data_IF_847498021082
#
_entry.id   IF_847498021082
#
_cell.length_a   1.000
_cell.length_b   1.000
_cell.length_c   1.000
_cell.angle_alpha   90.00
_cell.angle_beta   90.00
_cell.angle_gamma   90.00
#
_symmetry.space_group_name_H-M   'P 1'
#
loop_
_entity.id
_entity.type
_entity.pdbx_description
1 polymer ?
#
# COMPACT_ATOMS: atom_id res chain seq x y z
N UNK A 1 24.19 53.40 38.95
CA UNK A 1 24.41 51.59 39.06
C UNK A 1 25.36 51.39 39.36
N UNK A 2 25.63 51.00 40.32
CA UNK A 2 26.96 50.61 41.26
C UNK A 2 27.52 48.97 40.49
N UNK A 3 28.70 48.77 40.61
CA UNK A 3 29.12 47.49 40.50
C UNK A 3 28.51 45.73 40.74
N UNK A 4 27.98 46.23 41.66
CA UNK A 4 26.82 45.44 42.65
C UNK A 4 25.60 45.20 41.92
N UNK A 5 25.32 46.41 41.69
CA UNK A 5 23.84 46.38 41.07
C UNK A 5 23.63 45.96 39.25
N UNK A 6 24.80 46.14 38.64
CA UNK A 6 25.18 45.33 37.67
C UNK A 6 24.86 43.73 37.72
N UNK A 7 25.96 43.24 38.34
CA UNK A 7 25.84 42.19 38.95
C UNK A 7 24.57 41.49 39.25
N UNK A 8 23.69 41.95 40.46
CA UNK A 8 23.12 41.72 40.06
C UNK A 8 21.72 41.86 39.12
N UNK A 9 21.34 42.20 38.29
CA UNK A 9 20.88 43.34 37.46
C UNK A 9 20.93 41.91 36.23
N UNK A 10 22.11 40.76 36.21
CA UNK A 10 22.54 39.98 35.42
C UNK A 10 22.39 38.55 35.57
N UNK A 11 22.85 39.12 37.18
CA UNK A 11 22.16 37.03 37.82
C UNK A 11 21.03 36.81 37.28
N UNK A 12 20.08 37.75 37.78
CA UNK A 12 18.38 37.76 37.87
C UNK A 12 18.16 37.25 36.20
N UNK A 13 18.74 38.01 35.34
CA UNK A 13 18.33 38.08 33.91
C UNK A 13 18.70 36.71 33.57
N UNK A 14 19.58 35.82 34.02
CA UNK A 14 20.12 34.68 33.67
C UNK A 14 19.09 33.76 34.18
N UNK A 15 18.76 33.96 35.27
CA UNK A 15 17.16 32.68 36.09
C UNK A 15 16.21 33.24 35.57
N UNK A 16 16.12 34.39 34.69
CA UNK A 16 14.69 34.36 34.11
C UNK A 16 14.95 33.56 32.63
N UNK A 17 16.37 33.55 32.08
CA UNK A 17 16.37 32.91 30.74
C UNK A 17 16.14 31.36 31.28
N UNK A 18 16.66 30.78 32.35
CA UNK A 18 16.37 29.45 32.65
C UNK A 18 14.83 29.00 32.55
N UNK A 19 14.11 29.93 33.57
CA UNK A 19 12.62 29.68 33.43
C UNK A 19 12.20 30.18 31.94
N UNK A 20 12.81 30.81 30.91
CA UNK A 20 11.93 30.87 29.66
C UNK A 20 12.77 30.00 29.15
N UNK A 21 13.75 29.25 29.23
CA UNK A 21 14.32 27.87 28.32
C UNK A 21 13.29 26.65 29.21
N UNK A 22 13.06 26.53 30.13
CA UNK A 22 11.88 25.53 30.34
C UNK A 22 10.43 25.20 30.07
N UNK A 23 10.20 26.83 29.34
CA UNK A 23 8.92 26.85 28.89
C UNK A 23 8.89 27.07 27.99
N UNK A 24 10.34 27.21 27.03
CA UNK A 24 10.59 26.62 25.81
C UNK A 24 10.52 25.13 25.33
N UNK A 25 10.80 24.44 26.37
CA UNK A 25 10.87 23.18 26.56
C UNK A 25 9.55 22.36 26.23
N UNK A 26 9.02 22.88 27.65
CA UNK A 26 7.65 22.29 27.59
C UNK A 26 6.70 22.79 26.78
N UNK A 27 7.05 23.85 25.39
CA UNK A 27 6.14 23.70 24.51
C UNK A 27 6.69 23.33 23.48
N UNK A 28 8.12 22.82 22.95
CA UNK A 28 8.68 22.07 21.86
C UNK A 28 7.62 21.45 20.85
N UNK A 29 7.55 21.20 19.59
CA UNK A 29 6.86 20.45 18.69
C UNK A 29 8.37 19.45 18.75
N UNK A 30 8.50 18.56 19.21
CA UNK A 30 9.69 17.59 18.69
C UNK A 30 9.49 16.13 19.18
N UNK A 31 10.48 15.36 19.62
CA UNK A 31 11.22 14.02 18.62
C UNK A 31 10.96 13.30 19.98
N UNK A 32 11.46 12.17 20.07
CA UNK A 32 11.71 11.33 21.09
C UNK A 32 12.52 11.39 22.35
N UNK A 33 13.65 12.30 21.56
CA UNK A 33 14.70 12.76 22.65
C UNK A 33 13.61 13.91 23.59
N UNK A 34 13.05 14.83 22.88
CA UNK A 34 12.82 16.01 23.28
C UNK A 34 11.38 15.92 24.09
N UNK A 35 10.75 14.78 24.22
CA UNK A 35 9.59 14.19 24.77
C UNK A 35 10.14 14.15 25.95
N UNK A 36 11.13 13.34 26.69
CA UNK A 36 11.62 13.35 28.40
C UNK A 36 11.89 15.08 28.66
N UNK A 37 12.41 15.67 27.77
CA UNK A 37 12.90 17.11 28.45
C UNK A 37 11.47 17.93 28.37
N UNK A 38 10.78 17.64 27.68
CA UNK A 38 9.26 18.44 27.62
C UNK A 38 8.20 18.18 28.66
N UNK A 39 8.69 16.64 29.11
CA UNK A 39 7.89 15.97 30.57
C UNK A 39 8.13 16.61 32.13
N UNK A 40 9.42 16.49 32.16
CA UNK A 40 10.11 17.05 32.69
C UNK A 40 10.02 18.57 33.31
N UNK A 41 10.23 19.30 31.93
CA UNK A 41 10.08 20.50 31.94
C UNK A 41 8.36 21.13 32.88
N UNK A 42 7.56 20.24 31.67
CA UNK A 42 5.86 20.65 32.25
C UNK A 42 6.02 20.05 34.21
N UNK A 43 6.73 19.11 34.45
CA UNK A 43 6.44 18.40 36.07
C UNK A 43 6.96 19.95 37.12
N UNK A 44 8.13 20.21 36.30
CA UNK A 44 8.86 21.08 37.19
C UNK A 44 7.71 22.11 36.74
N UNK A 45 7.14 22.91 36.46
CA UNK A 45 5.85 24.05 36.83
C UNK A 45 4.85 23.06 37.30
N UNK A 46 4.66 21.97 37.43
CA UNK A 46 3.68 21.32 37.99
C UNK A 46 3.74 21.31 39.78
N UNK A 47 4.90 20.83 39.79
CA UNK A 47 5.40 20.28 41.00
C UNK A 47 5.42 21.47 41.93
N UNK A 48 6.04 22.50 41.34
CA UNK A 48 6.45 23.59 42.61
C UNK A 48 7.66 23.38 43.00
N UNK A 49 8.40 22.48 42.98
CA UNK A 49 9.10 22.02 44.51
C UNK A 49 10.62 23.22 44.81
N UNK A 50 10.78 22.83 46.14
CA UNK A 50 12.21 23.97 46.46
C UNK A 50 13.12 24.80 45.11
N UNK A 51 13.52 24.00 44.29
CA UNK A 51 13.76 24.38 43.35
C UNK A 51 13.73 25.09 42.18
N UNK A 52 12.18 25.25 42.03
CA UNK A 52 11.56 26.15 41.00
C UNK A 52 11.30 27.03 41.95
N UNK A 53 10.83 27.55 43.07
CA UNK A 53 10.58 28.44 44.26
C UNK A 53 11.79 29.57 44.27
N UNK A 54 13.02 28.82 44.66
CA UNK A 54 14.49 29.22 44.89
C UNK A 54 14.91 29.90 43.00
N UNK A 55 14.46 29.70 42.49
CA UNK A 55 15.02 30.16 40.59
C UNK A 55 14.10 31.31 40.44
N UNK A 56 13.14 31.23 40.96
CA UNK A 56 12.05 32.41 40.88
C UNK A 56 12.40 33.25 41.81
N UNK A 57 12.83 32.96 42.88
CA UNK A 57 13.22 33.97 43.79
C UNK A 57 14.53 34.68 43.33
N UNK A 58 15.31 33.71 43.11
CA UNK A 58 16.82 34.39 42.24
C UNK A 58 16.46 35.68 41.01
N UNK A 59 15.50 34.91 40.16
CA UNK A 59 14.84 35.70 39.24
C UNK A 59 14.33 37.46 39.39
N UNK A 60 13.93 37.61 40.57
CA UNK A 60 12.72 38.30 41.54
C UNK A 60 11.93 38.79 40.79
N UNK A 61 11.19 37.12 40.66
CA UNK A 61 9.27 37.03 40.01
C UNK A 61 9.14 36.50 41.24
N UNK A 62 7.65 36.61 41.01
CA UNK A 62 6.37 36.00 42.57
C UNK A 62 6.33 34.41 41.44
N UNK A 63 6.40 33.45 42.20
CA UNK A 63 6.32 31.71 41.68
C UNK A 63 4.73 31.52 41.17
N UNK A 64 4.15 32.34 42.18
CA UNK A 64 2.86 31.59 41.56
C UNK A 64 2.12 32.28 40.70
N UNK A 65 2.62 33.34 40.57
CA UNK A 65 2.61 34.41 38.89
C UNK A 65 3.08 33.65 38.04
N UNK A 66 4.59 33.33 38.28
CA UNK A 66 5.42 32.44 36.95
C UNK A 66 4.70 31.01 36.40
N UNK A 67 4.10 30.57 38.03
CA UNK A 67 3.42 28.81 37.60
C UNK A 67 2.11 29.14 37.02
N UNK A 68 1.47 29.85 37.26
CA UNK A 68 -0.12 30.70 36.53
C UNK A 68 0.00 30.48 34.81
N UNK A 69 0.85 31.63 34.74
CA UNK A 69 1.44 32.03 33.42
C UNK A 69 2.28 30.93 32.99
N UNK A 70 2.58 30.09 33.08
CA UNK A 70 3.39 28.65 32.31
C UNK A 70 2.16 27.85 32.04
N UNK A 71 1.78 27.57 33.00
CA UNK A 71 0.51 26.18 32.86
C UNK A 71 -0.46 27.31 32.12
N UNK A 72 -0.80 27.98 31.89
CA UNK A 72 -1.75 28.98 31.11
C UNK A 72 -1.13 28.42 29.53
N UNK A 73 0.00 29.21 29.66
CA UNK A 73 0.76 28.98 28.19
C UNK A 73 0.32 27.43 27.59
N UNK A 74 1.25 26.54 28.50
CA UNK A 74 1.14 25.21 28.24
C UNK A 74 -0.13 24.76 27.93
N UNK A 75 -1.25 25.00 28.50
CA UNK A 75 -2.70 24.34 27.60
C UNK A 75 -3.33 25.44 26.55
N UNK A 76 -2.71 26.74 26.51
CA UNK A 76 -2.79 27.34 24.96
C UNK A 76 -2.30 26.20 23.96
N UNK A 77 -1.02 26.23 24.39
CA UNK A 77 -0.47 25.42 22.97
C UNK A 77 -0.76 23.95 22.75
N UNK A 78 -1.10 23.03 24.14
CA UNK A 78 -1.35 21.76 23.67
C UNK A 78 -3.45 21.65 22.80
N UNK A 79 -3.94 23.34 23.30
CA UNK A 79 -5.51 22.82 22.54
C UNK A 79 -4.53 23.43 21.01
N UNK A 80 -4.08 24.40 21.03
CA UNK A 80 -3.86 24.70 19.00
C UNK A 80 -2.90 23.09 18.76
N UNK A 81 -2.46 22.16 19.35
CA UNK A 81 -1.44 21.25 19.51
C UNK A 81 -2.38 20.05 18.96
N UNK A 82 -3.59 19.91 19.37
CA UNK A 82 -4.97 19.52 18.74
C UNK A 82 -4.89 19.78 17.71
N UNK A 83 -5.33 20.72 17.14
CA UNK A 83 -5.64 21.25 16.00
C UNK A 83 -4.48 21.39 14.68
N UNK A 84 -2.95 21.51 15.23
CA UNK A 84 -1.42 21.28 14.82
C UNK A 84 -1.33 19.87 13.94
N UNK A 85 -2.55 18.51 13.71
CA UNK A 85 -2.04 17.47 13.47
C UNK A 85 -1.47 17.68 12.44
N UNK A 86 -1.15 16.37 11.78
CA UNK A 86 0.01 15.60 10.48
C UNK A 86 -0.01 16.90 9.24
N UNK A 87 0.73 17.47 9.08
CA UNK A 87 1.40 18.75 8.30
C UNK A 87 1.22 18.34 6.87
N UNK A 88 0.65 18.48 5.59
CA UNK A 88 1.00 18.21 3.92
C UNK A 88 1.31 19.21 3.79
N UNK A 89 1.92 18.91 2.23
CA UNK A 89 2.10 19.69 1.22
C UNK A 89 1.00 19.94 0.44
N UNK A 90 0.01 20.86 0.22
CA UNK A 90 -0.84 20.71 -1.06
C UNK A 90 -0.53 22.28 -1.65
N UNK A 91 -0.39 22.57 -3.23
CA UNK A 91 -0.28 23.31 -3.87
C UNK A 91 1.16 24.30 -3.40
N UNK A 92 1.95 23.38 -2.73
CA UNK A 92 3.45 24.27 -2.29
C UNK A 92 2.88 24.99 -0.84
N UNK A 93 2.13 24.93 -0.57
CA UNK A 93 1.60 25.48 0.98
C UNK A 93 1.77 24.10 2.09
N UNK A 94 1.68 24.20 3.26
CA UNK A 94 1.80 23.71 3.96
C UNK A 94 0.67 23.88 5.13
N UNK A 95 -0.27 22.55 4.93
CA UNK A 95 -1.50 22.64 5.26
C UNK A 95 -1.64 21.47 7.05
N UNK A 96 -2.84 21.99 7.59
CA UNK A 96 -2.90 20.79 8.36
C UNK A 96 -3.88 19.77 7.57
N UNK A 97 -4.21 18.21 8.17
CA UNK A 97 -5.32 17.67 7.50
C UNK A 97 -6.76 18.30 7.63
N UNK A 98 -7.40 19.22 8.49
CA UNK A 98 -8.06 19.66 8.91
C UNK A 98 -8.16 20.89 7.51
N UNK A 99 -7.09 22.11 8.12
CA UNK A 99 -7.27 23.15 7.29
C UNK A 99 -7.79 21.84 5.14
N UNK A 100 -7.15 21.11 4.87
CA UNK A 100 -7.19 20.84 3.86
C UNK A 100 -8.09 19.86 3.58
N UNK A 101 -8.84 19.17 4.40
CA UNK A 101 -10.26 19.28 4.55
C UNK A 101 -11.29 20.63 4.34
N UNK A 102 -11.22 21.30 5.11
CA UNK A 102 -12.30 22.49 4.88
C UNK A 102 -11.80 23.17 3.49
N UNK A 103 -10.31 23.35 3.14
CA UNK A 103 -10.30 23.97 1.56
C UNK A 103 -10.72 23.05 0.39
N UNK A 104 -11.23 22.09 0.22
CA UNK A 104 -10.63 20.97 -0.62
C UNK A 104 -12.64 20.05 -0.59
N UNK A 105 -13.02 19.84 0.52
CA UNK A 105 -14.15 19.34 1.16
C UNK A 105 -14.06 18.06 1.00
N UNK A 106 -13.04 17.46 0.70
CA UNK A 106 -12.38 16.27 0.97
C UNK A 106 -12.46 15.67 2.37
N UNK A 107 -13.19 14.87 2.81
CA UNK A 107 -13.07 14.24 4.51
C UNK A 107 -11.45 14.04 5.14
N UNK A 108 -11.13 14.73 5.93
CA UNK A 108 -10.04 14.03 6.91
C UNK A 108 -9.74 12.58 6.66
N UNK A 109 -10.74 11.72 6.70
CA UNK A 109 -10.44 9.93 6.78
C UNK A 109 -10.02 9.90 5.14
N UNK A 110 -10.31 9.91 4.29
CA UNK A 110 -10.15 10.03 3.04
C UNK A 110 -8.30 10.75 2.64
N UNK A 111 -8.05 11.86 2.97
CA UNK A 111 -6.71 12.27 2.99
C UNK A 111 -5.95 11.41 3.77
N UNK A 112 -6.43 10.94 5.57
CA UNK A 112 -5.73 10.23 5.51
C UNK A 112 -5.38 8.53 5.07
N UNK A 113 -6.40 8.15 4.19
CA UNK A 113 -6.20 6.76 3.50
C UNK A 113 -5.52 7.19 2.43
N UNK A 114 -5.40 8.46 1.96
CA UNK A 114 -4.35 8.68 0.35
C UNK A 114 -3.16 8.65 0.81
N UNK A 115 -3.15 9.41 2.09
CA UNK A 115 -1.49 9.48 2.88
C UNK A 115 -0.67 8.03 3.05
N UNK A 116 -1.49 7.38 3.46
CA UNK A 116 -1.63 5.52 4.01
C UNK A 116 -0.90 5.19 2.65
N UNK A 117 -1.72 5.03 1.58
CA UNK A 117 -1.56 4.52 -0.05
C UNK A 117 -0.14 5.85 -0.28
N UNK A 118 0.47 6.25 -0.03
CA UNK A 118 1.43 6.78 -0.67
C UNK A 118 1.40 8.39 -1.20
N UNK A 119 0.21 8.64 -1.54
CA UNK A 119 0.08 9.49 -1.86
C UNK A 119 -0.11 11.17 -1.98
N UNK A 120 0.73 11.82 -2.42
CA UNK A 120 0.87 13.22 -1.94
C UNK A 120 0.80 14.42 -3.04
N UNK A 121 0.95 15.95 -2.66
CA UNK A 121 0.33 16.96 -2.90
C UNK A 121 -0.66 17.03 -3.74
N UNK A 122 -1.12 17.47 -4.28
CA UNK A 122 -2.41 18.19 -4.46
C UNK A 122 -3.36 17.02 -5.23
N UNK A 123 -3.02 15.89 -5.58
CA UNK A 123 -3.71 15.00 -5.69
C UNK A 123 -4.44 14.31 -4.10
N UNK A 124 -4.07 15.12 -3.02
CA UNK A 124 -4.60 14.79 -2.01
C UNK A 124 -5.80 15.24 -1.78
N UNK A 125 -5.77 16.16 -2.23
CA UNK A 125 -7.50 17.20 -2.46
C UNK A 125 -7.85 16.75 -3.34
N UNK A 126 -7.78 15.53 -4.15
CA UNK A 126 -9.00 15.28 -5.25
C UNK A 126 -10.17 14.80 -4.62
N UNK A 127 -11.42 15.67 -5.52
CA UNK A 127 -13.12 15.26 -5.57
C UNK A 127 -12.71 13.88 -4.91
N UNK A 128 -14.09 13.54 -3.99
CA UNK A 128 -14.77 11.82 -3.82
C UNK A 128 -15.11 11.73 -4.91
N UNK A 129 -14.80 10.28 -5.53
CA UNK A 129 -16.26 9.93 -6.20
C UNK A 129 -17.34 9.63 -5.74
N UNK A 130 -18.14 10.22 -6.19
CA UNK A 130 -20.00 9.95 -5.61
C UNK A 130 -20.44 8.50 -5.86
N UNK A 131 -20.83 7.92 -4.59
CA UNK A 131 -20.79 6.17 -5.18
C UNK A 131 -21.96 6.24 -6.02
N UNK A 132 -22.16 5.36 -6.84
CA UNK A 132 -23.41 5.28 -7.68
C UNK A 132 -24.46 4.80 -7.12
N UNK A 133 -25.72 5.66 -7.10
CA UNK A 133 -26.88 5.06 -6.56
C UNK A 133 -27.64 4.49 -7.90
N UNK A 134 -28.73 3.50 -7.95
CA UNK A 134 -29.53 3.26 -9.06
C UNK A 134 -30.90 3.30 -8.17
N UNK A 135 -31.86 3.91 -9.12
CA UNK A 135 -33.45 4.29 -8.30
C UNK A 135 -34.22 3.26 -8.95
N UNK A 136 -34.55 2.18 -8.44
CA UNK A 136 -35.63 1.10 -9.03
C UNK A 136 -36.90 0.85 -8.09
N UNK A 137 -37.84 0.82 -8.28
CA UNK A 137 -39.17 0.72 -8.13
C UNK A 137 -39.53 1.65 -6.81
N UNK A 138 -39.47 2.78 -6.94
CA UNK A 138 -39.24 4.40 -6.35
C UNK A 138 -38.47 4.06 -5.07
N UNK A 139 -37.55 2.88 -5.15
CA UNK A 139 -36.37 3.49 -3.80
C UNK A 139 -35.40 3.54 -4.73
N UNK A 140 -34.67 4.38 -3.96
CA UNK A 140 -32.95 4.78 -4.33
C UNK A 140 -32.02 3.98 -3.21
N UNK A 141 -31.11 3.40 -3.78
CA UNK A 141 -29.93 2.52 -3.00
C UNK A 141 -28.65 2.76 -3.87
N UNK A 142 -27.47 2.34 -3.24
CA UNK A 142 -26.46 2.09 -3.50
C UNK A 142 -26.45 0.82 -4.82
N UNK A 143 -25.62 0.85 -5.46
CA UNK A 143 -25.08 -0.58 -5.99
C UNK A 143 -24.99 -1.80 -5.11
N UNK A 144 -24.25 -1.67 -4.23
CA UNK A 144 -23.68 -2.26 -3.56
C UNK A 144 -25.00 -3.28 -2.40
N UNK A 145 -26.34 -2.27 -1.87
CA UNK A 145 -26.61 -2.60 -1.42
C UNK A 145 -28.01 -2.91 -1.84
N UNK A 146 -28.48 -2.82 -3.66
CA UNK A 146 -28.64 -3.74 -4.33
C UNK A 146 -28.40 -4.81 -4.70
N UNK A 147 -27.00 -5.00 -4.77
CA UNK A 147 -26.71 -6.32 -4.18
C UNK A 147 -26.79 -7.07 -3.91
N UNK A 148 -26.43 -6.71 -2.35
CA UNK A 148 -27.31 -7.10 -1.26
C UNK A 148 -28.70 -7.92 -1.24
N UNK A 149 -29.71 -7.08 -1.72
CA UNK A 149 -31.10 -7.16 -1.95
C UNK A 149 -31.05 -8.14 -3.16
N UNK A 150 -31.13 -7.83 -4.14
CA UNK A 150 -30.72 -8.37 -5.48
C UNK A 150 -30.77 -10.09 -5.48
N UNK A 151 -29.56 -10.12 -4.72
CA UNK A 151 -28.60 -11.63 -5.10
C UNK A 151 -27.83 -11.62 -6.25
N UNK A 152 -27.49 -10.06 -7.01
CA UNK A 152 -26.43 -10.08 -8.03
C UNK A 152 -25.58 -9.28 -7.60
N UNK A 153 -24.52 -9.97 -8.29
CA UNK A 153 -22.91 -9.26 -7.67
C UNK A 153 -22.92 -7.59 -8.30
N UNK A 154 -22.32 -6.56 -7.25
CA UNK A 154 -22.45 -5.55 -7.80
C UNK A 154 -21.44 -5.39 -9.40
N UNK A 155 -20.34 -6.56 -9.62
CA UNK A 155 -19.54 -6.54 -11.16
C UNK A 155 -20.73 -6.62 -11.90
N UNK A 156 -21.97 -7.63 -11.70
CA UNK A 156 -22.51 -8.05 -12.71
C UNK A 156 -23.56 -6.68 -12.84
N UNK A 157 -24.41 -6.31 -12.28
CA UNK A 157 -24.72 -5.31 -11.83
C UNK A 157 -24.35 -4.02 -12.36
N UNK A 158 -22.69 -3.86 -12.16
CA UNK A 158 -22.30 -2.27 -13.31
C UNK A 158 -21.87 -2.94 -14.78
N UNK A 159 -21.94 -4.30 -14.90
CA UNK A 159 -21.61 -4.76 -16.14
C UNK A 159 -23.09 -4.35 -16.79
N UNK A 160 -24.00 -4.78 -16.82
CA UNK A 160 -25.18 -4.83 -16.90
C UNK A 160 -25.83 -3.24 -17.26
N UNK A 161 -25.53 -2.26 -16.63
CA UNK A 161 -25.75 -0.83 -16.55
C UNK A 161 -25.23 -0.58 -17.79
N UNK A 162 -23.60 -1.01 -17.88
CA UNK A 162 -22.85 -0.40 -19.16
C UNK A 162 -23.34 -1.12 -20.63
N UNK A 163 -24.21 -2.19 -20.03
CA UNK A 163 -24.28 -2.89 -21.57
C UNK A 163 -25.76 -2.25 -21.78
N UNK A 164 -26.14 -1.10 -21.05
CA UNK A 164 -27.57 -0.71 -21.03
C UNK A 164 -28.70 -1.05 -20.92
N UNK A 165 -28.87 -2.35 -19.98
CA UNK A 165 -30.00 -2.75 -19.58
C UNK A 165 -30.37 -1.67 -18.59
N UNK A 166 -31.69 -1.74 -18.14
CA UNK A 166 -32.45 -1.46 -17.25
C UNK A 166 -32.21 -1.71 -15.84
N UNK A 167 -32.54 -0.83 -14.95
CA UNK A 167 -32.43 -1.04 -13.61
C UNK A 167 -33.08 -2.10 -13.35
N UNK A 168 -34.21 -2.73 -13.83
CA UNK A 168 -34.84 -3.72 -13.20
C UNK A 168 -33.76 -5.13 -13.56
N UNK A 169 -33.94 -4.89 -14.80
CA UNK A 169 -32.91 -6.22 -16.04
C UNK A 169 -31.73 -6.28 -15.22
N UNK A 170 -30.95 -5.18 -14.81
CA UNK A 170 -29.87 -5.03 -13.95
C UNK A 170 -29.66 -6.09 -12.74
N UNK A 171 -30.93 -5.80 -12.00
CA UNK A 171 -31.49 -6.23 -10.65
C UNK A 171 -31.78 -7.41 -10.93
N UNK A 172 -31.81 -8.09 -11.76
CA UNK A 172 -32.78 -9.38 -11.75
C UNK A 172 -31.68 -10.37 -11.79
N UNK A 173 -31.92 -11.58 -10.86
CA UNK A 173 -30.85 -12.29 -10.76
C UNK A 173 -30.99 -13.31 -12.02
N UNK A 174 -29.42 -13.43 -12.73
CA UNK A 174 -29.78 -14.10 -13.95
C UNK A 174 -30.04 -15.52 -13.72
N UNK A 175 -30.14 -16.77 -13.85
CA UNK A 175 -29.72 -18.08 -13.80
C UNK A 175 -28.92 -18.84 -13.61
N UNK A 176 -28.28 -19.13 -12.22
CA UNK A 176 -27.28 -19.17 -11.97
C UNK A 176 -27.17 -20.65 -12.81
N UNK A 177 -25.94 -20.21 -13.62
CA UNK A 177 -25.52 -21.71 -14.24
C UNK A 177 -24.54 -22.97 -13.37
N UNK A 178 -25.85 -23.33 -12.65
CA UNK A 178 -24.97 -24.50 -12.01
C UNK A 178 -24.21 -25.43 -12.68
N UNK A 179 -22.93 -24.99 -12.43
CA UNK A 179 -22.13 -26.17 -12.60
C UNK A 179 -22.33 -27.75 -12.46
N UNK A 180 -22.63 -28.61 -13.60
CA UNK A 180 -23.35 -29.91 -13.72
C UNK A 180 -22.20 -30.09 -12.48
N UNK A 181 -22.75 -31.21 -11.87
CA UNK A 181 -22.28 -32.16 -10.73
C UNK A 181 -21.10 -32.93 -11.52
N UNK A 182 -20.59 -33.93 -10.68
CA UNK A 182 -19.18 -34.70 -11.00
C UNK A 182 -20.06 -35.59 -12.02
N UNK A 183 -21.38 -36.28 -11.46
CA UNK A 183 -22.10 -37.18 -12.25
C UNK A 183 -22.68 -37.16 -12.91
N UNK A 184 -23.24 -35.43 -13.31
CA UNK A 184 -23.52 -34.87 -14.97
C UNK A 184 -22.47 -34.76 -15.43
N UNK A 185 -21.44 -34.49 -15.03
CA UNK A 185 -19.68 -34.40 -16.10
C UNK A 185 -19.44 -36.05 -16.66
N UNK A 186 -19.71 -37.21 -15.28
CA UNK A 186 -19.22 -38.18 -16.31
C UNK A 186 -20.77 -39.00 -17.07
N UNK A 187 -22.03 -38.22 -16.79
CA UNK A 187 -22.99 -39.18 -17.64
C UNK A 187 -22.79 -38.16 -19.31
N UNK A 188 -22.83 -36.76 -19.34
CA UNK A 188 -22.17 -35.94 -20.74
C UNK A 188 -20.94 -36.74 -20.85
N UNK A 189 -20.33 -37.33 -20.69
CA UNK A 189 -18.87 -38.11 -21.47
C UNK A 189 -19.51 -39.43 -21.50
N UNK A 190 -20.48 -40.15 -21.06
CA UNK A 190 -20.73 -41.58 -21.69
C UNK A 190 -21.93 -41.98 -22.45
N UNK A 191 -22.93 -40.77 -22.89
CA UNK A 191 -23.88 -39.99 -23.95
C UNK A 191 -23.43 -39.56 -25.13
N UNK A 192 -21.94 -40.11 -25.33
CA UNK A 192 -21.33 -39.80 -27.05
C UNK A 192 -21.46 -40.38 -27.82
N UNK A 193 -22.70 -40.65 -28.75
CA UNK A 193 -23.28 -41.46 -29.61
C UNK A 193 -22.70 -42.38 -30.34
N UNK A 194 -22.83 -43.65 -30.08
CA UNK A 194 -21.26 -44.77 -31.04
C UNK A 194 -21.42 -44.59 -32.65
N UNK A 195 -22.09 -43.40 -33.41
CA UNK A 195 -21.52 -43.55 -34.27
C UNK A 195 -20.71 -42.12 -34.96
N UNK A 196 -19.52 -43.02 -33.81
CA UNK A 196 -18.74 -41.75 -34.11
C UNK A 196 -17.30 -42.88 -35.07
N UNK A 197 -17.33 -43.54 -35.19
CA UNK A 197 -16.47 -44.34 -35.59
C UNK A 197 -15.76 -43.96 -36.71
N UNK A 198 -15.78 -42.63 -37.46
CA UNK A 198 -15.50 -41.80 -38.38
C UNK A 198 -14.40 -40.63 -37.77
N UNK A 199 -14.77 -40.28 -36.50
CA UNK A 199 -13.78 -38.96 -35.65
C UNK A 199 -12.35 -40.07 -34.56
N UNK A 200 -10.91 -39.91 -35.02
CA UNK A 200 -10.35 -40.47 -34.43
C UNK A 200 -10.09 -39.88 -33.20
N UNK A 201 -9.91 -41.06 -32.21
CA UNK A 201 -9.38 -39.59 -30.66
C UNK A 201 -8.12 -39.29 -30.53
N UNK A 202 -8.54 -37.88 -31.39
CA UNK A 202 -7.42 -36.90 -31.70
C UNK A 202 -6.69 -36.47 -30.33
N UNK A 203 -6.03 -36.88 -29.33
CA UNK A 203 -4.93 -36.38 -28.44
C UNK A 203 -4.04 -37.74 -27.43
N UNK A 204 -3.26 -38.43 -28.34
CA UNK A 204 -2.38 -38.84 -27.74
C UNK A 204 -1.52 -38.04 -28.67
N UNK A 205 -0.96 -37.38 -28.11
CA UNK A 205 0.64 -37.15 -29.05
C UNK A 205 1.63 -38.24 -29.19
N UNK A 206 1.55 -38.59 -30.39
CA UNK A 206 2.89 -39.58 -30.65
C UNK A 206 4.04 -38.12 -30.25
N UNK A 207 4.95 -38.56 -29.17
CA UNK A 207 6.01 -37.72 -29.26
C UNK A 207 6.99 -37.76 -30.36
N UNK A 208 6.80 -36.59 -31.30
CA UNK A 208 7.96 -36.65 -32.48
C UNK A 208 8.90 -36.77 -32.49
N UNK A 209 9.66 -37.65 -33.16
CA UNK A 209 10.93 -38.38 -33.35
C UNK A 209 11.47 -37.51 -34.03
N UNK A 210 13.09 -37.05 -34.03
CA UNK A 210 13.94 -36.60 -34.24
C UNK A 210 15.39 -37.26 -35.11
N UNK A 211 15.23 -37.53 -36.09
CA UNK A 211 17.01 -38.36 -36.51
C UNK A 211 17.81 -37.56 -36.31
N UNK A 212 18.95 -38.21 -35.95
CA UNK A 212 19.82 -37.73 -36.04
C UNK A 212 21.58 -38.66 -35.95
N UNK A 213 22.23 -38.68 -36.99
CA UNK A 213 23.50 -39.48 -36.51
C UNK A 213 22.78 -41.02 -36.98
N UNK A 214 21.99 -41.31 -37.20
CA UNK A 214 21.64 -42.71 -38.00
C UNK A 214 20.28 -43.08 -36.44
N UNK A 215 20.40 -42.34 -35.32
CA UNK A 215 19.84 -42.96 -34.69
C UNK A 215 18.20 -41.54 -34.23
N UNK A 216 16.51 -42.52 -34.23
CA UNK A 216 15.69 -41.65 -34.26
C UNK A 216 15.18 -41.43 -32.75
N UNK A 217 15.54 -40.67 -32.30
CA UNK A 217 15.17 -40.25 -30.98
C UNK A 217 14.11 -39.10 -30.45
N UNK A 218 13.77 -39.31 -29.56
CA UNK A 218 12.59 -38.08 -28.78
C UNK A 218 13.59 -37.09 -28.20
N UNK A 219 13.18 -35.66 -28.69
CA UNK A 219 13.59 -34.19 -27.89
C UNK A 219 14.03 -34.81 -26.27
N UNK A 220 13.50 -35.19 -25.61
CA UNK A 220 13.93 -35.27 -24.38
C UNK A 220 14.96 -36.47 -23.93
N UNK A 221 15.11 -37.25 -24.78
CA UNK A 221 16.14 -38.30 -24.89
C UNK A 221 17.81 -37.42 -25.36
N UNK A 222 17.22 -36.59 -26.60
CA UNK A 222 18.89 -35.53 -27.20
C UNK A 222 18.92 -35.28 -26.19
N UNK A 223 18.24 -34.29 -25.54
CA UNK A 223 18.54 -33.66 -24.42
C UNK A 223 19.03 -34.37 -22.79
N UNK A 224 18.93 -35.07 -22.95
CA UNK A 224 19.59 -36.42 -21.95
C UNK A 224 20.89 -36.58 -22.56
N UNK A 225 21.20 -37.21 -23.51
CA UNK A 225 22.32 -37.74 -24.56
C UNK A 225 23.47 -36.96 -24.41
N UNK A 226 22.69 -35.50 -24.61
CA UNK A 226 23.80 -34.08 -25.09
C UNK A 226 23.90 -33.08 -23.98
N UNK A 227 23.48 -33.67 -22.86
CA UNK A 227 23.35 -32.35 -21.92
C UNK A 227 22.57 -31.37 -22.09
N UNK A 228 22.14 -30.86 -23.16
CA UNK A 228 21.12 -29.58 -23.53
C UNK A 228 19.86 -29.66 -23.16
N UNK A 229 19.34 -28.19 -22.54
CA UNK A 229 18.00 -28.89 -22.26
C UNK A 229 17.02 -28.81 -23.02
N UNK A 230 16.09 -29.30 -22.87
CA UNK A 230 14.77 -29.68 -23.66
C UNK A 230 14.40 -28.89 -24.31
N UNK A 231 13.88 -27.51 -23.73
CA UNK A 231 13.42 -26.02 -23.59
C UNK A 231 14.64 -25.15 -24.40
N UNK A 232 15.55 -25.52 -24.89
CA UNK A 232 16.69 -24.80 -25.50
C UNK A 232 16.76 -25.66 -26.55
N UNK A 233 16.44 -26.70 -26.97
CA UNK A 233 15.95 -27.46 -28.20
C UNK A 233 15.00 -27.62 -29.17
N UNK A 234 13.82 -27.12 -28.05
CA UNK A 234 12.31 -26.69 -28.99
C UNK A 234 12.55 -25.43 -29.25
N UNK A 235 13.40 -24.38 -28.67
CA UNK A 235 13.15 -23.34 -28.98
C UNK A 235 14.13 -23.08 -30.74
N UNK A 236 14.84 -23.98 -30.34
CA UNK A 236 15.58 -24.02 -31.61
C UNK A 236 15.02 -24.28 -33.02
N UNK A 237 14.58 -25.33 -32.63
CA UNK A 237 13.43 -25.92 -33.90
C UNK A 237 12.30 -24.59 -34.26
N UNK A 238 11.87 -24.09 -33.05
CA UNK A 238 10.46 -23.62 -33.47
C UNK A 238 11.42 -22.28 -34.21
N UNK A 239 12.37 -21.56 -34.11
CA UNK A 239 13.15 -21.08 -34.79
C UNK A 239 13.67 -21.42 -36.21
N UNK A 240 13.17 -22.70 -36.47
CA UNK A 240 13.67 -23.20 -37.84
C UNK A 240 14.42 -24.13 -37.94
N UNK A 241 15.84 -24.09 -36.85
CA UNK A 241 16.75 -24.60 -36.92
C UNK A 241 16.86 -26.38 -37.29
N UNK A 242 17.78 -26.91 -38.14
CA UNK A 242 18.10 -28.50 -38.46
C UNK A 242 18.37 -29.04 -36.99
N UNK A 243 17.52 -30.36 -36.87
CA UNK A 243 18.19 -31.11 -35.43
C UNK A 243 19.54 -31.25 -35.30
N UNK A 244 20.05 -31.38 -36.70
CA UNK A 244 21.62 -31.19 -36.34
C UNK A 244 22.04 -30.25 -35.50
N UNK A 245 21.93 -29.01 -36.04
CA UNK A 245 22.79 -28.16 -36.01
C UNK A 245 21.96 -27.75 -34.34
N UNK A 246 21.07 -27.56 -34.09
CA UNK A 246 20.16 -27.69 -32.97
C UNK A 246 21.20 -28.67 -31.47
N UNK A 247 21.48 -29.52 -32.25
CA UNK A 247 22.50 -30.65 -30.93
C UNK A 247 23.63 -30.48 -31.18
N UNK A 248 24.34 -29.72 -31.86
CA UNK A 248 25.98 -29.39 -32.04
C UNK A 248 26.46 -28.01 -31.85
N UNK A 249 25.56 -26.70 -31.80
CA UNK A 249 25.77 -25.62 -30.99
C UNK A 249 25.51 -25.86 -30.12
N UNK A 250 27.03 -24.77 -29.27
CA UNK A 250 26.57 -24.66 -27.74
C UNK A 250 25.91 -23.76 -27.54
N UNK A 251 25.48 -24.33 -26.14
CA UNK A 251 24.53 -22.88 -25.31
C UNK A 251 25.51 -22.17 -24.46
N UNK A 252 25.27 -20.78 -24.99
CA UNK A 252 25.90 -19.57 -24.38
C UNK A 252 25.51 -19.66 -22.93
N UNK A 253 26.85 -19.67 -21.77
CA UNK A 253 26.86 -19.39 -20.34
C UNK A 253 26.65 -20.68 -19.86
N UNK A 254 27.41 -22.02 -20.13
CA UNK A 254 27.73 -23.08 -19.60
C UNK A 254 29.20 -23.08 -19.95
N UNK A 255 30.24 -23.01 -19.52
CA UNK A 255 31.51 -23.91 -20.21
C UNK A 255 31.72 -25.19 -18.95
N UNK A 256 31.73 -25.73 -19.73
CA UNK A 256 31.98 -27.09 -19.00
C UNK A 256 32.71 -28.55 -19.68
N UNK A 257 34.10 -28.54 -19.73
CA UNK A 257 34.86 -29.62 -19.48
C UNK A 257 34.58 -31.01 -20.32
N UNK A 258 33.40 -31.38 -21.26
CA UNK A 258 33.44 -32.73 -21.94
C UNK A 258 33.68 -32.55 -23.62
N UNK A 259 34.50 -31.57 -23.86
CA UNK A 259 35.26 -31.69 -25.25
C UNK A 259 36.72 -32.32 -25.11
N UNK A 260 37.04 -32.98 -24.06
CA UNK A 260 38.09 -33.38 -24.09
C UNK A 260 38.58 -34.78 -24.07
N UNK A 261 37.25 -35.64 -24.25
CA UNK A 261 36.81 -37.21 -24.34
C UNK A 261 36.77 -38.12 -25.49
N UNK A 262 36.53 -36.99 -26.69
CA UNK A 262 36.40 -37.68 -28.03
C UNK A 262 37.44 -37.40 -28.90
N UNK A 263 38.77 -37.10 -28.94
CA UNK A 263 39.80 -37.28 -29.16
C UNK A 263 41.07 -37.86 -28.82
N UNK A 264 40.61 -39.08 -28.04
CA UNK A 264 41.58 -40.20 -27.87
C UNK A 264 41.05 -41.79 -28.07
#
# INVERSE_FOLDING_TARGET
MTPDEIKQHQDKQLWAAVILQALEDATATISMADAHERRAAREWFKDAGKDFHEVCALAGMDHDAVRTAALQKIEEFDQHGKQRGRVVTFKGEKLTLKELSERTGVPVDTIRSRLSKGVRGDALGAPQRKTQTITFNGETRTVNEWARISGVSTATIGRRLREGLSAEEALTPGRQRRKPTQAQRLMFRSKLNPTNQQRAPCKISLKRRYAYAGQSKTLSQWATDRGINVHTLKTRLAQGWSIDRALTTPVKGKTSKQSERLAA
#
